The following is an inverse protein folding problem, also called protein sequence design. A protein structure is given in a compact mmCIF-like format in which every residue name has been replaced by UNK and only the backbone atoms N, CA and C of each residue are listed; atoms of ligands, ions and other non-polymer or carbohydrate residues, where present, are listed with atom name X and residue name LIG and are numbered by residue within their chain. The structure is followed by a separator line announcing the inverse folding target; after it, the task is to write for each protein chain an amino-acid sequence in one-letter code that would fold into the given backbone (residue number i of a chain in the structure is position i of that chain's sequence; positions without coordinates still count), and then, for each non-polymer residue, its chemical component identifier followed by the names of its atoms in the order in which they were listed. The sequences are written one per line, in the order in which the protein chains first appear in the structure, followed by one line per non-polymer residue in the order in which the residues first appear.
data_IF_101508643336
#
_entry.id   IF_101508643336
#
_cell.length_a   1.000
_cell.length_b   1.000
_cell.length_c   1.000
_cell.angle_alpha   90.00
_cell.angle_beta   90.00
_cell.angle_gamma   90.00
#
_symmetry.space_group_name_H-M   'P 1'
#
loop_
_entity.id
_entity.type
_entity.pdbx_description
1 polymer ?
#
# COMPACT_ATOMS: atom_id res chain seq x y z
N UNK A 1 4.47 1.09 18.69
CA UNK A 1 5.85 0.04 18.52
C UNK A 1 6.36 0.05 19.37
N UNK A 2 7.05 -0.99 19.64
CA UNK A 2 8.03 -1.53 20.81
C UNK A 2 9.41 0.27 21.00
N UNK A 3 9.05 0.84 22.26
CA UNK A 3 9.81 1.95 22.52
C UNK A 3 11.72 1.78 23.02
N UNK A 4 11.46 0.46 23.51
CA UNK A 4 12.80 -0.40 23.77
C UNK A 4 13.36 -0.64 21.89
N UNK A 5 13.05 -1.19 21.05
CA UNK A 5 13.16 -1.70 20.22
C UNK A 5 13.28 -0.79 18.84
N UNK A 6 12.18 0.09 18.84
CA UNK A 6 11.73 0.75 17.92
C UNK A 6 11.12 0.00 17.04
N UNK A 7 10.86 -1.47 17.00
CA UNK A 7 10.00 -2.30 16.00
C UNK A 7 8.50 -2.18 15.95
N UNK A 8 8.08 -2.83 15.46
CA UNK A 8 6.09 -2.85 15.46
C UNK A 8 5.89 -4.01 16.23
N UNK A 9 5.40 -3.87 17.31
CA UNK A 9 4.78 -4.84 18.31
C UNK A 9 3.83 -5.70 17.11
N UNK A 10 3.48 -6.20 16.35
CA UNK A 10 2.86 -7.28 16.43
C UNK A 10 1.78 -7.89 16.93
N UNK A 11 2.11 -8.53 17.86
CA UNK A 11 1.55 -8.81 19.10
C UNK A 11 -0.01 -7.56 19.77
N UNK A 12 0.55 -6.59 19.61
CA UNK A 12 0.07 -5.24 19.99
C UNK A 12 -1.29 -5.39 19.44
N UNK A 13 -0.87 -5.11 17.85
CA UNK A 13 -1.68 -4.88 16.22
C UNK A 13 -3.05 -6.27 16.49
N UNK A 14 -2.26 -7.30 16.80
CA UNK A 14 -3.12 -8.39 16.46
C UNK A 14 -4.50 -8.24 18.07
N UNK A 15 -3.54 -8.33 19.27
CA UNK A 15 -4.80 -8.11 20.33
C UNK A 15 -5.47 -6.83 19.81
N UNK A 16 -5.48 -5.77 19.69
CA UNK A 16 -6.09 -4.50 18.94
C UNK A 16 -7.03 -4.97 17.67
N UNK A 17 -6.68 -5.55 16.59
CA UNK A 17 -7.30 -5.85 15.96
C UNK A 17 -8.36 -6.86 16.59
N UNK A 18 -8.13 -7.79 17.31
CA UNK A 18 -9.28 -8.76 17.79
C UNK A 18 -10.19 -8.12 18.74
N UNK A 19 -9.95 -7.28 19.48
CA UNK A 19 -11.26 -6.37 20.21
C UNK A 19 -11.32 -5.24 19.33
N UNK A 20 -10.96 -4.79 18.40
CA UNK A 20 -11.64 -3.52 17.65
C UNK A 20 -12.48 -3.96 16.06
N UNK A 21 -12.35 -5.32 16.20
CA UNK A 21 -13.05 -5.86 14.70
C UNK A 21 -12.83 -4.55 13.89
N UNK A 22 -11.66 -4.23 13.21
CA UNK A 22 -11.68 -3.04 12.21
C UNK A 22 -11.81 -3.44 11.14
N UNK A 23 -12.60 -2.57 9.61
CA UNK A 23 -13.16 -3.35 8.86
C UNK A 23 -11.82 -3.10 7.46
N UNK A 24 -10.54 -2.62 7.93
CA UNK A 24 -9.53 -2.42 7.63
C UNK A 24 -8.45 -2.38 8.17
N UNK A 25 -7.18 -2.50 7.97
CA UNK A 25 -5.86 -2.51 8.21
C UNK A 25 -4.95 -1.67 7.32
N UNK A 26 -4.57 -0.49 7.72
CA UNK A 26 -3.29 -0.12 7.24
C UNK A 26 -2.21 -0.39 7.44
N UNK A 27 -1.50 -0.82 6.89
CA UNK A 27 0.47 -0.50 7.01
C UNK A 27 1.27 0.17 5.96
N UNK A 28 2.30 0.54 6.22
CA UNK A 28 2.91 1.70 5.31
C UNK A 28 3.97 2.54 7.03
N UNK A 29 4.73 3.48 6.31
CA UNK A 29 5.24 4.28 7.14
C UNK A 29 5.60 5.36 6.29
N UNK A 30 5.89 6.54 6.75
CA UNK A 30 6.87 7.43 5.98
C UNK A 30 8.32 7.94 7.07
N UNK A 31 8.49 7.01 8.14
CA UNK A 31 9.95 7.21 9.25
C UNK A 31 9.87 5.92 10.11
N UNK A 32 10.28 5.10 9.19
CA UNK A 32 10.87 3.62 9.80
C UNK A 32 11.50 3.08 8.81
N UNK A 33 12.70 2.91 9.77
CA UNK A 33 13.68 2.11 8.93
C UNK A 33 14.08 0.37 8.61
N UNK A 34 13.01 -0.19 9.82
CA UNK A 34 12.91 -1.63 9.37
C UNK A 34 12.53 -2.04 8.14
N UNK A 35 12.33 -3.29 7.95
CA UNK A 35 11.44 -4.24 7.29
C UNK A 35 9.98 -4.88 7.62
N UNK A 36 9.02 -4.01 6.77
CA UNK A 36 7.94 -4.95 7.46
C UNK A 36 7.61 -6.23 7.32
N UNK A 37 7.49 -7.07 8.09
CA UNK A 37 6.42 -8.32 7.70
C UNK A 37 4.79 -8.24 7.15
N UNK A 38 4.57 -8.14 6.05
CA UNK A 38 3.61 -7.61 5.35
C UNK A 38 2.97 -9.32 5.87
N UNK A 39 3.36 -10.51 5.90
CA UNK A 39 2.24 -11.69 6.05
C UNK A 39 1.80 -11.72 7.37
N UNK A 40 2.62 -11.03 8.63
CA UNK A 40 1.88 -11.16 9.32
C UNK A 40 0.80 -10.39 9.51
N UNK A 41 1.04 -9.19 9.33
CA UNK A 41 0.20 -8.49 8.91
C UNK A 41 -1.30 -9.00 8.32
N UNK A 42 -0.96 -9.90 6.64
CA UNK A 42 -1.93 -10.46 6.03
C UNK A 42 -2.71 -11.51 7.23
N UNK A 43 -2.17 -11.94 8.10
CA UNK A 43 -2.48 -13.06 9.03
C UNK A 43 -3.38 -12.19 9.98
N UNK A 44 -3.08 -11.18 10.71
CA UNK A 44 -3.53 -10.81 11.45
C UNK A 44 -5.07 -9.96 10.81
N UNK A 45 -4.93 -9.49 9.55
CA UNK A 45 -6.14 -8.78 8.97
C UNK A 45 -7.24 -10.06 8.61
N UNK A 46 -7.00 -11.38 7.94
CA UNK A 46 -7.44 -12.53 7.91
C UNK A 46 -8.39 -12.97 9.24
N UNK A 47 -7.66 -12.92 10.41
CA UNK A 47 -8.06 -13.30 11.75
C UNK A 47 -9.68 -12.21 12.25
N UNK A 48 -9.63 -11.24 11.95
CA UNK A 48 -10.59 -10.46 11.86
C UNK A 48 -11.54 -9.87 10.78
N UNK A 49 -11.25 -10.43 9.45
CA UNK A 49 -12.52 -10.68 8.36
C UNK A 49 -11.95 -9.08 7.81
N UNK A 50 -11.01 -8.57 8.03
CA UNK A 50 -10.44 -7.28 7.70
C UNK A 50 -9.87 -6.76 6.59
N UNK A 51 -10.13 -6.12 5.59
CA UNK A 51 -9.54 -5.90 4.23
C UNK A 51 -7.97 -5.71 4.73
N UNK A 52 -6.56 -6.14 4.12
CA UNK A 52 -5.62 -5.36 4.27
C UNK A 52 -4.79 -4.31 2.99
N UNK A 53 -4.96 -3.40 3.89
CA UNK A 53 -4.32 -1.95 2.73
C UNK A 53 -2.94 -1.90 3.17
N UNK A 54 -2.19 -1.09 2.01
CA UNK A 54 -0.38 -0.70 2.57
C UNK A 54 -0.21 0.61 1.47
N UNK A 55 0.26 1.12 2.31
CA UNK A 55 0.79 2.49 1.40
C UNK A 55 2.41 2.16 1.69
N UNK A 56 2.94 1.72 0.40
CA UNK A 56 4.13 1.55 0.35
C UNK A 56 4.48 3.07 -0.32
N UNK A 57 4.68 3.86 -0.44
CA UNK A 57 4.84 5.20 -1.20
C UNK A 57 6.61 5.72 -0.97
N UNK A 58 6.64 5.12 0.25
CA UNK A 58 8.72 5.43 0.39
C UNK A 58 9.45 4.38 0.02
N UNK A 59 8.74 3.54 -0.11
CA UNK A 59 9.88 2.37 -0.70
C UNK A 59 9.19 1.45 -1.66
N UNK A 60 8.45 2.33 -2.95
CA UNK A 60 8.31 1.67 -3.90
C UNK A 60 9.34 1.69 -4.89
N UNK A 61 10.56 2.12 -4.92
CA UNK A 61 11.42 2.26 -6.21
C UNK A 61 12.77 1.06 -5.64
N UNK A 62 12.60 1.02 -4.09
CA UNK A 62 13.74 -0.47 -3.94
C UNK A 62 12.35 -1.66 -3.92
N UNK A 63 11.33 -1.76 -3.82
CA UNK A 63 10.01 -2.59 -4.42
C UNK A 63 11.12 -2.53 -5.89
N UNK A 64 10.11 -1.76 -6.69
CA UNK A 64 10.60 -1.76 -8.05
C UNK A 64 11.98 -2.77 -8.44
N UNK A 65 13.05 -2.16 -7.89
CA UNK A 65 14.31 -3.00 -7.64
C UNK A 65 14.32 -4.00 -7.18
N UNK A 66 13.67 -4.80 -6.49
CA UNK A 66 13.65 -6.12 -5.64
C UNK A 66 14.41 -6.09 -4.44
N UNK A 67 15.21 -4.90 -3.72
CA UNK A 67 15.24 -4.69 -2.96
C UNK A 67 15.02 -4.40 -1.78
N UNK A 68 13.42 -4.56 -1.31
CA UNK A 68 12.74 -4.42 -0.19
C UNK A 68 11.50 -4.98 -0.52
N UNK A 69 10.98 -6.16 0.40
CA UNK A 69 9.77 -6.93 0.03
C UNK A 69 8.81 -6.37 -0.37
N UNK A 70 8.34 -7.22 -1.29
CA UNK A 70 6.67 -6.27 -2.12
C UNK A 70 5.45 -6.85 -1.01
N UNK A 71 4.64 -5.82 -1.08
CA UNK A 71 3.60 -6.23 -0.24
C UNK A 71 2.81 -6.67 -1.25
N UNK A 72 2.97 -6.33 -3.14
CA UNK A 72 1.97 -6.38 -3.97
C UNK A 72 1.42 -8.36 -4.11
N UNK A 73 0.21 -8.62 -4.12
CA UNK A 73 -0.07 -9.80 -3.92
C UNK A 73 -0.34 -10.76 -2.66
N UNK A 74 0.01 -9.97 -1.25
CA UNK A 74 0.16 -10.30 -0.19
C UNK A 74 -0.98 -9.24 0.32
N UNK A 75 -0.94 -7.98 0.37
CA UNK A 75 -2.30 -6.99 0.39
C UNK A 75 -3.92 -7.24 -0.54
N UNK A 76 -4.94 -6.58 -0.30
CA UNK A 76 -5.74 -6.84 -1.21
C UNK A 76 -5.73 -5.60 -2.08
N UNK A 77 -4.62 -4.52 -1.17
CA UNK A 77 -5.05 -3.40 -1.91
C UNK A 77 -3.21 -2.84 -1.14
N UNK A 78 -3.19 -2.29 -2.54
CA UNK A 78 -1.32 -1.64 -2.48
C UNK A 78 -1.16 -0.22 -3.09
N UNK A 79 -1.17 1.28 -2.32
CA UNK A 79 -1.04 2.23 -2.64
C UNK A 79 0.41 3.09 -2.64
N UNK A 80 0.31 4.02 -3.57
CA UNK A 80 1.63 4.60 -3.42
C UNK A 80 2.05 5.66 -3.91
N UNK A 81 2.76 6.20 -4.00
CA UNK A 81 3.40 7.72 -4.73
C UNK A 81 4.18 7.15 -5.54
N UNK A 82 4.46 8.15 -7.29
CA UNK A 82 5.34 7.99 -8.15
C UNK A 82 6.82 8.80 -7.58
N UNK A 83 6.60 9.76 -6.94
CA UNK A 83 7.47 10.87 -6.85
C UNK A 83 8.84 10.45 -5.84
N UNK A 84 8.76 9.15 -4.91
CA UNK A 84 9.81 9.10 -3.90
C UNK A 84 10.80 8.27 -4.24
N UNK A 85 10.98 7.41 -4.06
CA UNK A 85 12.35 5.97 -4.42
C UNK A 85 12.00 5.62 -5.95
N UNK A 86 10.62 6.11 -6.50
CA UNK A 86 10.05 5.43 -7.63
C UNK A 86 10.50 6.80 -8.65
N UNK A 87 10.81 7.85 -8.53
CA UNK A 87 11.83 8.44 -9.05
C UNK A 87 11.07 9.45 -10.38
N UNK A 88 9.28 9.21 -10.28
CA UNK A 88 8.20 9.61 -11.24
C UNK A 88 8.44 11.05 -10.99
N UNK A 89 7.24 11.34 -11.69
CA UNK A 89 6.18 12.58 -11.46
C UNK A 89 5.35 12.52 -10.25
N UNK A 90 5.04 13.94 -9.44
CA UNK A 90 4.31 13.60 -8.68
C UNK A 90 3.02 12.90 -8.94
N UNK A 91 2.44 12.22 -8.48
CA UNK A 91 0.80 11.47 -8.24
C UNK A 91 0.96 10.42 -7.60
N UNK A 92 0.07 9.77 -7.56
CA UNK A 92 -0.61 8.20 -7.51
C UNK A 92 -0.78 6.99 -7.78
N UNK A 93 -0.68 5.99 -7.02
CA UNK A 93 -1.31 4.66 -8.21
C UNK A 93 -1.98 3.88 -6.90
N UNK A 94 -3.05 3.30 -7.27
CA UNK A 94 -3.92 2.22 -6.50
C UNK A 94 -3.76 0.87 -7.12
N UNK A 95 -2.79 -0.34 -6.47
CA UNK A 95 -2.47 -1.68 -7.18
C UNK A 95 -3.56 -2.10 -6.27
N UNK A 96 -4.79 -3.76 -6.95
CA UNK A 96 -5.52 -4.49 -6.41
C UNK A 96 -5.15 -5.91 -6.58
N UNK A 97 -5.69 -6.56 -5.60
CA UNK A 97 -5.29 -8.06 -6.26
C UNK A 97 -6.72 -8.34 -7.31
N UNK A 98 -6.93 -9.22 -7.82
CA UNK A 98 -7.50 -9.60 -8.79
C UNK A 98 -9.00 -9.40 -8.28
N UNK A 99 -10.19 -8.68 -7.88
CA UNK A 99 -11.28 -8.47 -7.29
C UNK A 99 -12.08 -7.87 -8.40
N UNK A 100 -13.19 -8.15 -8.92
CA UNK A 100 -13.58 -7.29 -9.46
C UNK A 100 -14.94 -6.37 -8.87
N UNK A 101 -15.39 -7.01 -7.66
CA UNK A 101 -15.97 -6.14 -6.80
C UNK A 101 -14.99 -4.76 -5.73
N UNK A 102 -14.02 -5.34 -6.21
CA UNK A 102 -12.98 -4.72 -5.23
C UNK A 102 -12.58 -3.01 -6.45
N UNK A 103 -11.84 -3.88 -7.40
CA UNK A 103 -11.72 -2.77 -8.70
C UNK A 103 -12.97 -2.09 -9.36
N UNK A 104 -14.13 -2.49 -9.15
CA UNK A 104 -15.25 -1.33 -9.26
C UNK A 104 -15.48 -0.38 -8.47
N UNK A 105 -15.41 -0.84 -7.15
CA UNK A 105 -15.28 0.48 -5.71
C UNK A 105 -14.49 1.28 -6.17
N UNK A 106 -13.11 0.87 -6.39
CA UNK A 106 -11.88 1.36 -6.22
C UNK A 106 -12.18 2.43 -7.61
N UNK A 107 -12.47 1.95 -8.70
CA UNK A 107 -12.61 2.66 -10.22
C UNK A 107 -13.62 3.48 -10.03
N UNK A 108 -14.84 3.73 -9.26
CA UNK A 108 -15.86 4.75 -8.41
C UNK A 108 -15.30 5.27 -8.34
N UNK A 109 -14.76 5.10 -7.15
CA UNK A 109 -14.20 6.25 -6.00
C UNK A 109 -12.95 7.32 -6.18
N UNK A 110 -12.83 6.45 -7.52
CA UNK A 110 -11.63 7.61 -7.97
C UNK A 110 -12.72 8.40 -8.99
N UNK A 111 -13.34 8.06 -9.90
CA UNK A 111 -14.19 8.71 -10.80
C UNK A 111 -15.74 8.08 -11.05
N UNK A 112 -17.07 8.24 -10.30
CA UNK A 112 -17.10 9.89 -10.25
C UNK A 112 -16.66 10.46 -9.13
N UNK A 113 -16.37 9.84 -8.21
CA UNK A 113 -16.94 10.43 -6.22
C UNK A 113 -15.61 11.02 -6.54
N UNK A 114 -14.45 10.95 -6.43
CA UNK A 114 -13.82 11.92 -5.64
C UNK A 114 -12.62 13.08 -6.69
N UNK A 115 -12.52 12.75 -8.38
CA UNK A 115 -11.92 13.34 -8.93
C UNK A 115 -13.26 13.67 -10.31
N UNK A 116 -12.54 14.44 -11.23
CA UNK A 116 -12.78 14.42 -12.78
C UNK A 116 -12.14 13.99 -13.59
N UNK A 117 -11.80 15.39 -14.21
CA UNK A 117 -10.69 14.92 -15.48
C UNK A 117 -9.08 14.19 -15.04
N UNK A 118 -8.65 13.27 -15.83
CA UNK A 118 -7.59 12.57 -15.32
C UNK A 118 -6.60 13.70 -15.75
N UNK A 119 -5.51 13.97 -15.30
CA UNK A 119 -4.10 14.36 -15.88
C UNK A 119 -3.09 13.94 -16.51
N UNK A 120 -3.54 13.89 -18.13
CA UNK A 120 -2.83 12.48 -18.82
C UNK A 120 -1.49 13.03 -19.01
N UNK A 121 -1.11 14.23 -18.94
CA UNK A 121 0.35 14.56 -18.98
C UNK A 121 0.87 13.80 -18.10
N UNK A 122 0.44 14.14 -16.71
CA UNK A 122 0.79 13.15 -15.87
C UNK A 122 1.15 11.25 -16.04
N UNK A 123 0.00 10.94 -16.24
CA UNK A 123 0.11 9.44 -16.68
C UNK A 123 0.87 9.40 -17.68
N UNK A 124 1.23 9.89 -18.99
CA UNK A 124 2.31 9.96 -19.89
C UNK A 124 4.12 10.14 -18.75
N UNK A 125 4.03 10.70 -18.22
CA UNK A 125 5.44 11.22 -17.46
C UNK A 125 4.88 9.68 -16.17
N UNK A 126 4.34 9.13 -15.65
CA UNK A 126 4.37 7.72 -15.09
C UNK A 126 4.69 6.56 -15.71
N UNK A 127 3.84 6.64 -17.34
CA UNK A 127 4.37 5.08 -18.03
C UNK A 127 6.38 5.64 -18.50
N UNK A 128 6.48 6.83 -18.75
CA UNK A 128 8.16 6.59 -18.63
C UNK A 128 8.96 6.17 -17.02
N UNK A 129 8.55 6.47 -16.41
CA UNK A 129 8.71 6.09 -15.13
C UNK A 129 8.77 4.97 -14.58
N UNK A 130 7.88 3.98 -15.14
CA UNK A 130 7.91 2.95 -14.90
C UNK A 130 8.40 1.95 -16.01
N UNK A 131 8.77 2.53 -16.96
CA UNK A 131 9.59 1.73 -18.02
C UNK A 131 11.31 1.81 -17.60
N UNK A 132 11.59 2.89 -16.75
CA UNK A 132 12.59 3.09 -16.32
C UNK A 132 12.81 2.55 -15.07
N UNK A 133 12.21 1.78 -14.20
CA UNK A 133 12.06 1.17 -12.70
C UNK A 133 12.30 -0.34 -13.20
N UNK A 134 12.10 -0.57 -14.22
CA UNK A 134 11.59 -2.33 -14.95
C UNK A 134 12.80 -2.49 -15.69
#
# INVERSE_FOLDING_TARGET
IDDDTGEINYDEVEALAKEHKPKMIMAGFSAYSRVIDWQRFRDIADSVGAYFVVDMAHVAGLIAAGVYPSPVNIADVTTSTTHKTLRGPRGGLILARANEDLEKKLNFAVFPESQGGPLMHVIAAKAVCFKEAM
#
